data_IF_043988255948
#
_entry.id   IF_043988255948
#
_cell.length_a   1.000
_cell.length_b   1.000
_cell.length_c   1.000
_cell.angle_alpha   90.00
_cell.angle_beta   90.00
_cell.angle_gamma   90.00
#
_symmetry.space_group_name_H-M   'P 1'
#
loop_
_entity.id
_entity.type
_entity.pdbx_description
1 polymer ?
#
# COMPACT_ATOMS: atom_id res chain seq x y z
N UNK A 1 -54.71 14.01 -5.00
CA UNK A 1 -53.76 13.76 -3.94
C UNK A 1 -52.87 13.74 -4.09
N UNK A 2 -52.10 15.06 -3.20
CA UNK A 2 -50.37 14.94 -2.78
C UNK A 2 -50.01 14.11 -2.06
N UNK A 3 -48.78 13.90 -2.16
CA UNK A 3 -48.25 12.61 -1.42
C UNK A 3 -47.63 13.46 -0.42
N UNK A 4 -48.14 13.04 1.39
CA UNK A 4 -47.09 13.70 2.17
C UNK A 4 -45.73 13.44 1.46
N UNK A 5 -45.11 15.26 2.36
CA UNK A 5 -43.92 15.07 2.35
C UNK A 5 -42.82 14.32 3.32
N UNK A 6 -41.76 13.45 3.27
CA UNK A 6 -41.41 13.14 3.63
C UNK A 6 -40.62 14.06 4.86
N UNK A 7 -41.52 13.79 6.42
CA UNK A 7 -40.93 14.45 7.55
C UNK A 7 -39.27 14.35 7.69
N UNK A 8 -38.62 15.05 7.83
CA UNK A 8 -36.86 14.85 8.09
C UNK A 8 -37.09 14.89 9.96
N UNK A 9 -36.58 13.67 10.21
CA UNK A 9 -36.78 13.66 11.91
C UNK A 9 -35.24 14.32 12.22
N UNK A 10 -35.53 14.56 13.49
CA UNK A 10 -33.93 15.57 13.53
C UNK A 10 -32.88 14.23 14.02
N UNK A 11 -31.60 14.33 13.18
CA UNK A 11 -30.80 13.63 13.27
C UNK A 11 -29.98 13.76 14.82
N UNK A 12 -30.10 12.22 14.86
CA UNK A 12 -29.64 12.01 16.74
C UNK A 12 -28.10 11.38 16.36
N UNK A 13 -27.34 11.82 17.28
CA UNK A 13 -26.35 12.07 17.38
C UNK A 13 -25.61 10.66 18.69
N UNK A 14 -24.66 10.18 18.53
CA UNK A 14 -24.25 9.27 19.65
C UNK A 14 -22.74 9.17 19.55
N UNK A 15 -22.28 9.56 20.63
CA UNK A 15 -20.64 9.99 20.76
C UNK A 15 -20.03 8.87 21.82
N UNK A 16 -19.40 8.13 21.50
CA UNK A 16 -18.37 7.04 22.37
C UNK A 16 -17.30 7.38 22.97
N UNK A 17 -17.05 6.44 24.37
CA UNK A 17 -16.56 7.17 25.63
C UNK A 17 -15.17 7.45 24.55
N UNK A 18 -14.05 8.41 24.89
CA UNK A 18 -13.26 8.53 24.57
C UNK A 18 -11.85 7.24 25.03
N UNK A 19 -11.20 7.21 23.52
CA UNK A 19 -10.08 6.25 24.26
C UNK A 19 -8.71 6.68 24.74
N UNK A 20 -7.79 5.67 25.09
CA UNK A 20 -6.80 6.20 25.57
C UNK A 20 -5.91 7.56 24.90
N UNK A 21 -6.08 7.79 23.55
CA UNK A 21 -5.59 8.62 23.37
C UNK A 21 -6.63 10.02 22.52
N UNK A 22 -7.51 9.82 23.72
CA UNK A 22 -8.47 10.90 23.66
C UNK A 22 -9.48 11.15 22.49
N UNK A 23 -9.73 9.93 21.20
CA UNK A 23 -10.20 9.61 20.43
C UNK A 23 -11.81 9.10 20.54
N UNK A 24 -12.58 9.83 20.09
CA UNK A 24 -13.90 9.18 20.30
C UNK A 24 -14.96 9.10 18.79
N UNK A 25 -15.88 8.50 18.57
CA UNK A 25 -16.07 7.57 17.46
C UNK A 25 -17.74 8.58 17.55
N UNK A 26 -18.66 9.25 16.65
CA UNK A 26 -20.00 9.93 16.60
C UNK A 26 -20.28 8.80 15.53
N UNK A 27 -21.60 8.45 15.82
CA UNK A 27 -22.68 7.59 14.69
C UNK A 27 -23.88 8.89 14.63
N UNK A 28 -24.37 8.30 13.19
CA UNK A 28 -25.59 8.72 13.04
C UNK A 28 -26.90 8.12 13.10
N UNK A 29 -27.95 8.50 14.14
CA UNK A 29 -29.42 7.21 14.22
C UNK A 29 -29.10 6.16 15.35
N UNK A 30 -27.61 5.65 15.92
CA UNK A 30 -27.80 4.66 16.68
C UNK A 30 -26.32 4.23 16.91
N UNK A 31 -25.23 3.45 17.59
CA UNK A 31 -24.00 2.89 17.85
C UNK A 31 -24.41 2.08 17.09
N UNK A 32 -23.55 1.35 16.24
CA UNK A 32 -23.37 -0.41 16.11
C UNK A 32 -23.30 -1.10 16.93
N UNK A 33 -23.48 -2.56 16.92
CA UNK A 33 -23.42 -3.51 17.46
C UNK A 33 -22.08 -3.68 17.30
N UNK A 34 -21.17 -4.03 16.29
CA UNK A 34 -19.73 -4.10 16.88
C UNK A 34 -18.79 -3.30 15.74
N UNK A 35 -17.69 -3.01 16.48
CA UNK A 35 -16.50 -1.80 15.87
C UNK A 35 -15.53 -2.67 14.91
N UNK A 36 -16.12 -2.15 13.85
CA UNK A 36 -14.76 -3.25 12.75
C UNK A 36 -13.53 -2.96 13.04
N UNK A 37 -12.94 -2.48 14.01
CA UNK A 37 -11.89 -2.31 14.57
C UNK A 37 -11.47 -3.16 15.12
N UNK A 38 -12.34 -4.28 15.87
CA UNK A 38 -12.38 -5.22 16.60
C UNK A 38 -12.20 -6.48 15.71
N UNK A 39 -12.56 -6.14 14.91
CA UNK A 39 -12.47 -7.79 13.69
C UNK A 39 -11.31 -7.45 12.95
N UNK A 40 -10.24 -6.07 13.14
CA UNK A 40 -9.22 -5.95 12.52
C UNK A 40 -7.76 -6.56 13.21
N UNK A 41 -7.29 -7.68 12.75
CA UNK A 41 -5.78 -7.86 13.01
C UNK A 41 -4.85 -7.23 12.46
N UNK A 42 -3.99 -6.62 13.19
CA UNK A 42 -2.76 -5.89 12.29
C UNK A 42 -2.07 -6.52 10.83
N UNK A 43 -2.17 -7.73 11.36
CA UNK A 43 -1.63 -8.46 9.88
C UNK A 43 -2.34 -8.25 8.58
N UNK A 44 -3.70 -8.74 9.12
CA UNK A 44 -4.98 -8.56 7.93
C UNK A 44 -4.67 -6.85 7.32
N UNK A 45 -4.20 -5.87 8.17
CA UNK A 45 -4.50 -4.89 7.65
C UNK A 45 -3.60 -4.40 6.78
N UNK A 46 -2.23 -4.68 7.00
CA UNK A 46 -0.90 -4.38 6.02
C UNK A 46 -0.86 -5.90 5.39
N UNK A 47 -1.76 -6.51 4.91
CA UNK A 47 -1.37 -7.62 3.93
C UNK A 47 -2.01 -7.33 2.68
N UNK A 48 -0.98 -6.23 1.41
CA UNK A 48 -1.23 -5.93 0.49
C UNK A 48 -0.70 -7.04 -0.63
N UNK A 49 -1.65 -7.96 -1.64
CA UNK A 49 -1.52 -8.69 -2.69
C UNK A 49 0.17 -8.75 -3.35
N UNK A 50 0.34 -6.90 -2.91
CA UNK A 50 1.74 -6.43 -4.19
C UNK A 50 3.11 -6.52 -2.85
N UNK A 51 2.49 -6.95 -1.76
CA UNK A 51 3.55 -7.13 -0.48
C UNK A 51 4.02 -8.66 -0.84
N UNK A 52 4.99 -8.29 -0.83
CA UNK A 52 5.97 -10.08 -0.64
C UNK A 52 5.80 -10.61 1.04
N UNK A 53 5.18 -11.39 0.66
CA UNK A 53 4.94 -12.14 2.03
C UNK A 53 6.58 -13.15 2.24
N UNK A 54 7.19 -12.43 2.90
CA UNK A 54 8.40 -13.20 3.32
C UNK A 54 8.18 -14.67 3.40
N UNK A 55 9.44 -15.66 2.81
CA UNK A 55 8.78 -17.22 3.30
C UNK A 55 9.18 -17.33 4.90
N UNK A 56 8.56 -17.52 5.19
CA UNK A 56 8.24 -18.40 7.15
C UNK A 56 9.64 -17.39 7.91
N UNK A 57 8.89 -16.56 8.70
CA UNK A 57 10.17 -16.33 9.68
C UNK A 57 10.96 -17.10 10.36
N UNK A 58 10.32 -18.43 10.70
CA UNK A 58 11.41 -19.11 10.87
C UNK A 58 12.39 -19.77 10.20
N UNK A 59 13.13 -19.05 8.95
CA UNK A 59 14.31 -19.68 8.18
C UNK A 59 15.09 -18.44 8.17
N UNK A 60 15.11 -17.73 8.98
CA UNK A 60 16.23 -17.05 9.84
C UNK A 60 16.07 -15.06 9.93
N UNK A 61 15.62 -14.94 10.78
CA UNK A 61 15.41 -13.53 11.16
C UNK A 61 16.62 -12.67 11.04
N UNK A 62 17.17 -11.47 10.58
CA UNK A 62 18.04 -10.32 10.42
C UNK A 62 17.50 -9.89 11.61
N UNK A 63 17.92 -9.91 13.25
CA UNK A 63 17.26 -9.65 14.13
C UNK A 63 16.82 -7.75 14.55
N UNK A 64 17.29 -7.33 13.90
CA UNK A 64 17.01 -5.66 13.64
C UNK A 64 16.00 -5.28 12.96
N UNK A 65 15.61 -6.09 12.47
CA UNK A 65 14.31 -5.32 11.24
C UNK A 65 13.33 -5.28 11.27
N UNK A 66 13.13 -5.01 12.64
CA UNK A 66 11.81 -5.22 13.93
C UNK A 66 11.81 -3.39 14.41
N UNK A 67 13.30 -3.09 14.37
CA UNK A 67 13.14 -1.68 14.88
C UNK A 67 12.78 -1.09 13.95
N UNK A 68 11.94 -0.63 14.06
CA UNK A 68 12.15 1.21 13.06
C UNK A 68 12.92 1.97 13.45
N UNK A 69 13.57 2.94 11.95
CA UNK A 69 14.97 3.50 11.86
C UNK A 69 15.00 4.43 13.28
N UNK A 70 16.07 3.82 14.50
CA UNK A 70 16.21 4.97 15.47
C UNK A 70 16.95 5.64 14.81
N UNK A 71 16.82 7.10 14.64
CA UNK A 71 17.38 8.61 13.86
C UNK A 71 18.50 8.69 15.64
N UNK A 72 19.40 8.09 15.67
CA UNK A 72 20.37 7.76 16.82
C UNK A 72 21.39 7.49 16.89
N UNK A 73 22.95 8.37 16.03
CA UNK A 73 24.07 8.37 15.71
C UNK A 73 24.77 7.23 16.39
N UNK A 74 25.01 6.53 15.09
CA UNK A 74 26.14 5.80 14.32
C UNK A 74 26.75 6.07 12.58
N UNK A 75 27.89 7.06 12.33
CA UNK A 75 28.03 7.15 11.10
C UNK A 75 27.42 7.02 10.23
N UNK A 76 26.68 7.41 9.56
CA UNK A 76 26.34 8.04 8.40
C UNK A 76 27.01 8.11 7.03
N UNK A 77 28.22 7.30 6.88
CA UNK A 77 29.25 7.58 5.62
C UNK A 77 29.37 5.95 5.22
N UNK A 78 29.32 4.62 5.65
CA UNK A 78 29.43 3.91 5.08
C UNK A 78 27.79 2.89 4.72
N UNK A 79 27.39 3.13 5.62
CA UNK A 79 25.63 2.56 4.97
C UNK A 79 24.82 3.50 3.83
N UNK A 80 25.36 4.10 3.66
CA UNK A 80 25.01 5.12 2.27
C UNK A 80 25.43 3.96 0.90
N UNK A 81 26.55 3.16 0.84
CA UNK A 81 27.24 2.67 -0.17
C UNK A 81 26.28 1.75 -0.21
N UNK A 82 25.59 1.02 0.28
CA UNK A 82 25.33 -0.59 0.52
C UNK A 82 23.67 -1.19 0.31
N UNK A 83 22.64 0.07 0.31
CA UNK A 83 21.72 -0.16 0.40
C UNK A 83 21.05 0.29 -1.55
N UNK A 84 21.23 -0.72 -2.15
CA UNK A 84 20.86 -0.67 -3.76
C UNK A 84 19.97 0.22 -4.12
N UNK A 85 20.24 1.01 -4.77
CA UNK A 85 19.25 2.03 -5.67
C UNK A 85 17.74 1.83 -5.49
N UNK A 86 17.51 0.59 -6.16
CA UNK A 86 16.49 -0.25 -6.60
C UNK A 86 15.93 -1.01 -4.81
N UNK A 87 16.70 -0.66 -3.79
CA UNK A 87 15.82 -0.84 -2.53
C UNK A 87 14.93 -0.17 -2.53
N UNK A 88 13.34 -0.86 -1.82
CA UNK A 88 13.00 -1.87 -1.55
C UNK A 88 12.65 -3.32 -2.32
N UNK A 89 12.90 -2.94 -3.71
CA UNK A 89 12.77 -4.23 -4.57
C UNK A 89 13.08 -4.84 -4.48
N UNK A 90 13.12 -6.13 -4.98
CA UNK A 90 13.77 -6.93 -5.21
C UNK A 90 14.98 -7.29 -6.33
N UNK A 91 14.60 -6.55 -7.53
CA UNK A 91 15.70 -5.88 -8.44
C UNK A 91 15.31 -4.94 -9.24
N UNK A 92 16.44 -4.37 -9.93
CA UNK A 92 16.14 -3.17 -10.48
C UNK A 92 14.94 -2.83 -11.70
N UNK A 93 14.83 -3.84 -12.63
CA UNK A 93 13.59 -4.32 -13.00
C UNK A 93 12.42 -3.68 -12.88
N UNK A 94 12.14 -4.29 -11.39
CA UNK A 94 11.19 -4.15 -10.57
C UNK A 94 11.19 -3.05 -10.09
N UNK A 95 11.88 -2.70 -9.88
CA UNK A 95 11.67 -0.91 -9.45
C UNK A 95 11.68 0.24 -10.36
N UNK A 96 12.21 -0.59 -11.57
CA UNK A 96 11.94 0.56 -12.66
C UNK A 96 10.51 0.34 -13.24
N UNK A 97 9.87 -0.75 -13.07
CA UNK A 97 8.24 -0.87 -13.60
C UNK A 97 7.37 -0.19 -12.48
N UNK A 98 7.37 -0.54 -11.22
CA UNK A 98 6.68 -0.02 -10.01
C UNK A 98 6.84 1.39 -10.29
N UNK A 99 8.21 2.15 -10.42
CA UNK A 99 8.62 3.29 -10.65
C UNK A 99 7.53 4.34 -11.45
N UNK A 100 7.44 3.62 -12.75
CA UNK A 100 6.63 3.96 -14.01
C UNK A 100 4.93 3.92 -13.74
N UNK A 101 5.16 2.64 -12.84
CA UNK A 101 3.06 1.93 -12.49
C UNK A 101 2.80 3.15 -11.37
N UNK A 102 4.01 3.77 -11.05
CA UNK A 102 3.19 4.65 -9.62
C UNK A 102 3.45 6.00 -10.47
N UNK A 103 3.99 6.27 -11.63
CA UNK A 103 3.89 7.79 -12.37
C UNK A 103 2.53 8.13 -12.52
N UNK A 104 1.42 7.35 -12.48
CA UNK A 104 -0.15 8.17 -13.09
C UNK A 104 -1.00 6.71 -12.51
N UNK A 105 -2.40 7.59 -12.05
CA UNK A 105 -3.24 6.61 -11.10
C UNK A 105 -4.38 6.04 -12.03
N UNK A 106 -4.21 5.86 -13.49
CA UNK A 106 -4.86 5.79 -14.66
C UNK A 106 -4.47 4.00 -15.16
N UNK A 107 -3.36 3.62 -14.30
CA UNK A 107 -2.49 2.60 -15.05
C UNK A 107 -3.60 1.51 -13.97
N UNK A 108 -4.11 0.64 -14.62
CA UNK A 108 -4.04 -1.00 -13.51
C UNK A 108 -3.48 -2.35 -13.44
N UNK A 109 -3.63 -2.65 -12.24
CA UNK A 109 -2.64 -4.12 -12.58
C UNK A 109 -2.27 -5.04 -13.23
N UNK A 110 -3.75 -5.09 -14.00
CA UNK A 110 -4.17 -6.18 -15.50
C UNK A 110 -2.97 -5.64 -16.54
N UNK A 111 -3.23 -4.15 -16.20
CA UNK A 111 -2.38 -3.43 -17.72
C UNK A 111 -0.67 -3.56 -17.54
N UNK A 112 -0.37 -3.66 -16.13
CA UNK A 112 0.97 -3.98 -16.12
C UNK A 112 1.57 -5.15 -16.11
N UNK A 113 0.72 -6.00 -15.74
CA UNK A 113 0.46 -7.60 -15.94
C UNK A 113 0.76 -7.93 -17.52
N UNK A 114 -0.21 -7.27 -18.18
CA UNK A 114 -0.10 -7.23 -19.68
C UNK A 114 1.11 -6.78 -20.34
N UNK A 115 1.43 -5.75 -20.08
CA UNK A 115 2.93 -4.88 -20.58
C UNK A 115 4.20 -5.70 -20.12
N UNK A 116 4.21 -6.94 -18.86
CA UNK A 116 5.80 -7.72 -18.46
C UNK A 116 5.24 -8.86 -19.50
N UNK A 117 3.44 -9.52 -19.38
CA UNK A 117 3.82 -11.14 -20.15
C UNK A 117 3.47 -10.78 -21.90
N UNK A 118 3.20 -9.56 -22.71
CA UNK A 118 2.60 -9.71 -24.03
C UNK A 118 3.88 -8.31 -24.61
N UNK A 119 4.74 -7.72 -23.51
CA UNK A 119 5.57 -6.93 -24.47
C UNK A 119 6.92 -7.45 -24.19
N UNK A 120 7.23 -6.96 -22.76
CA UNK A 120 8.58 -7.33 -22.56
C UNK A 120 9.06 -9.02 -22.41
N UNK A 121 8.18 -10.02 -22.07
CA UNK A 121 8.81 -11.17 -22.20
C UNK A 121 8.43 -11.82 -23.31
N UNK A 122 8.50 -10.92 -24.77
CA UNK A 122 8.19 -11.62 -25.73
C UNK A 122 9.45 -12.25 -26.36
N UNK A 123 9.18 -13.14 -27.14
CA UNK A 123 10.67 -13.45 -27.83
C UNK A 123 11.39 -12.97 -28.77
N UNK A 124 10.40 -12.07 -29.38
CA UNK A 124 10.99 -11.22 -30.62
C UNK A 124 11.81 -9.54 -30.14
N UNK A 125 11.00 -9.67 -28.77
CA UNK A 125 11.17 -8.27 -28.01
C UNK A 125 12.56 -7.78 -27.30
N UNK A 126 13.14 -6.64 -28.36
CA UNK A 126 14.81 -6.31 -28.25
C UNK A 126 14.74 -5.24 -27.51
N UNK A 127 15.29 -4.60 -26.69
CA UNK A 127 15.97 -3.36 -26.31
C UNK A 127 16.63 -2.51 -27.03
N UNK A 128 17.10 -3.22 -28.23
CA UNK A 128 17.66 -2.42 -29.23
C UNK A 128 17.23 -1.39 -29.79
N UNK A 129 15.80 -1.96 -30.17
CA UNK A 129 14.99 -1.68 -31.43
C UNK A 129 14.41 -0.12 -30.33
N UNK A 130 14.42 0.15 -29.09
CA UNK A 130 13.61 0.81 -28.80
C UNK A 130 14.62 2.08 -28.22
N UNK A 131 15.95 2.23 -28.81
CA UNK A 131 16.89 3.38 -28.71
C UNK A 131 17.02 4.40 -29.64
N UNK A 132 16.48 5.74 -29.22
CA UNK A 132 16.10 6.61 -29.90
C UNK A 132 14.17 6.60 -30.30
N UNK A 133 13.73 5.55 -29.61
CA UNK A 133 12.24 5.80 -29.84
C UNK A 133 11.61 6.95 -29.40
N UNK A 134 10.88 7.91 -29.80
CA UNK A 134 10.02 8.98 -29.41
C UNK A 134 8.86 8.73 -29.63
N UNK A 135 7.80 8.56 -28.93
CA UNK A 135 6.45 8.62 -28.81
C UNK A 135 5.43 10.01 -28.71
N UNK A 136 6.01 10.86 -29.11
CA UNK A 136 5.78 12.50 -29.37
C UNK A 136 5.59 13.12 -30.56
#
# INVERSE_FOLDING_TARGET
>A
MPEPSPSLEPLKYFDTIPDNFSVFKQYRNSIPSTCPDDAANLDSIADAPTFAIPPDPCAHPDPVSIYGQNTGQTDFADLLSSTSWFSPFLNASICCLMKWFYSSTTKTLSDLNQLVHEVILMPDFKVSDLQGFDAA
#
